data_IF_060872968684
#
_entry.id   IF_060872968684
#
_cell.length_a   1.000
_cell.length_b   1.000
_cell.length_c   1.000
_cell.angle_alpha   90.00
_cell.angle_beta   90.00
_cell.angle_gamma   90.00
#
_symmetry.space_group_name_H-M   'P 1'
#
loop_
_entity.id
_entity.type
_entity.pdbx_description
1 polymer ?
#
# COMPACT_ATOMS: atom_id res chain seq x y z
N UNK A 1 22.43 -4.33 48.76
CA UNK A 1 22.47 -5.12 47.46
C UNK A 1 21.45 -4.90 46.88
N UNK A 2 20.47 -5.62 47.72
CA UNK A 2 19.12 -5.99 46.85
C UNK A 2 18.49 -5.16 46.29
N UNK A 3 18.28 -3.92 47.08
CA UNK A 3 17.52 -2.64 46.97
C UNK A 3 17.54 -1.96 45.61
N UNK A 4 18.87 -1.63 45.44
CA UNK A 4 19.86 -0.98 44.35
C UNK A 4 19.58 -1.90 42.99
N UNK A 5 18.80 -3.21 43.27
CA UNK A 5 18.95 -3.72 41.74
C UNK A 5 17.25 -3.70 41.52
N UNK A 6 16.17 -3.54 42.46
CA UNK A 6 14.84 -3.36 42.12
C UNK A 6 14.39 -2.18 41.60
N UNK A 7 15.15 -0.88 41.94
CA UNK A 7 15.37 0.38 41.84
C UNK A 7 16.00 0.78 40.33
N UNK A 8 16.85 -0.19 39.67
CA UNK A 8 17.39 -0.33 38.37
C UNK A 8 16.44 -0.80 37.49
N UNK A 9 15.50 -1.53 37.67
CA UNK A 9 14.91 -2.80 37.14
C UNK A 9 13.41 -2.22 36.58
N UNK A 10 13.19 -1.31 37.55
CA UNK A 10 11.85 0.17 37.63
C UNK A 10 12.16 1.07 36.51
N UNK A 11 13.27 1.20 36.75
CA UNK A 11 13.97 2.75 36.21
C UNK A 11 13.62 1.91 34.55
N UNK A 12 14.19 0.70 33.71
CA UNK A 12 13.90 0.47 32.73
C UNK A 12 12.91 -0.39 32.45
N UNK A 13 11.63 -0.29 33.16
CA UNK A 13 10.06 -0.93 32.72
C UNK A 13 9.79 0.71 32.46
N UNK A 14 10.37 1.67 32.34
CA UNK A 14 9.30 2.92 32.50
C UNK A 14 9.81 3.90 30.75
N UNK A 15 10.22 2.83 30.12
CA UNK A 15 10.73 3.21 28.75
C UNK A 15 10.02 2.75 27.76
N UNK A 16 9.22 1.82 27.98
CA UNK A 16 8.58 1.14 27.33
C UNK A 16 6.98 1.30 26.66
N UNK A 17 6.70 2.68 27.02
CA UNK A 17 5.59 3.11 26.57
C UNK A 17 5.32 4.36 25.62
N UNK A 18 6.45 4.51 25.35
CA UNK A 18 6.29 6.38 23.76
C UNK A 18 6.60 5.27 22.42
N UNK A 19 5.89 4.30 21.89
CA UNK A 19 6.13 4.66 20.47
C UNK A 19 4.39 5.39 20.03
N UNK A 20 5.32 6.07 19.55
CA UNK A 20 3.90 6.71 18.56
C UNK A 20 3.08 6.12 17.83
N UNK A 21 1.72 6.58 17.85
CA UNK A 21 1.09 5.36 16.59
C UNK A 21 1.45 5.38 14.95
N UNK A 22 1.99 4.76 14.67
CA UNK A 22 2.20 4.89 13.00
C UNK A 22 1.64 5.64 12.33
N UNK A 23 1.74 6.42 11.95
CA UNK A 23 1.42 7.60 10.83
C UNK A 23 0.76 7.11 9.80
N UNK A 24 -0.36 8.69 10.18
CA UNK A 24 -1.66 7.46 8.99
C UNK A 24 -1.16 7.78 7.52
N UNK A 25 -0.84 7.24 6.82
CA UNK A 25 -0.39 7.91 5.53
C UNK A 25 -1.53 7.17 4.53
N UNK A 26 -1.96 8.77 4.28
CA UNK A 26 -3.48 8.67 2.86
C UNK A 26 -2.54 7.70 1.96
N UNK A 27 -2.87 6.67 1.11
CA UNK A 27 -2.74 6.17 -0.27
C UNK A 27 -3.39 6.80 -0.74
N UNK A 28 -3.47 7.64 -1.98
CA UNK A 28 -3.81 7.70 -3.01
C UNK A 28 -4.79 6.29 -4.04
N UNK A 29 -5.61 6.16 -3.60
CA UNK A 29 -6.52 5.44 -4.14
C UNK A 29 -6.99 5.31 -5.72
N UNK A 30 -6.32 6.38 -6.06
CA UNK A 30 -7.39 6.85 -7.00
C UNK A 30 -7.69 5.90 -8.38
N UNK A 31 -6.70 5.07 -8.41
CA UNK A 31 -6.98 4.38 -9.90
C UNK A 31 -6.36 2.90 -9.18
N UNK A 32 -6.23 3.01 -7.77
CA UNK A 32 -5.95 1.17 -6.87
C UNK A 32 -7.19 0.33 -7.15
N UNK A 33 -8.54 0.43 -7.78
CA UNK A 33 -9.75 -0.60 -7.81
C UNK A 33 -9.18 -0.86 -9.76
N UNK A 34 -8.35 -0.38 -10.54
CA UNK A 34 -8.39 -0.61 -12.36
C UNK A 34 -7.57 -1.85 -11.89
N UNK A 35 -7.53 -2.75 -12.55
CA UNK A 35 -7.11 -3.60 -12.90
C UNK A 35 -6.15 -3.91 -14.65
N UNK A 36 -5.16 -4.06 -14.51
CA UNK A 36 -4.56 -4.47 -16.02
C UNK A 36 -5.34 -5.48 -16.64
N UNK A 37 -5.77 -5.01 -17.76
CA UNK A 37 -6.49 -6.47 -18.76
C UNK A 37 -5.39 -6.85 -19.63
N UNK A 38 -5.43 -8.28 -20.84
CA UNK A 38 -4.47 -8.79 -21.29
C UNK A 38 -5.83 -9.38 -22.44
N UNK A 39 -5.55 -9.27 -23.71
CA UNK A 39 -6.30 -9.78 -24.71
C UNK A 39 -5.38 -11.38 -24.49
N UNK A 40 -6.46 -12.21 -24.66
CA UNK A 40 -6.19 -13.81 -24.67
C UNK A 40 -6.43 -14.14 -26.41
N UNK A 41 -6.16 -15.40 -26.81
CA UNK A 41 -6.05 -16.32 -27.98
C UNK A 41 -7.73 -16.64 -28.09
N UNK A 42 -7.93 -16.75 -26.63
CA UNK A 42 -9.96 -17.12 -27.11
C UNK A 42 -10.20 -15.59 -27.00
N UNK A 43 -10.25 -14.58 -26.86
CA UNK A 43 -10.93 -13.75 -26.97
C UNK A 43 -11.92 -13.45 -28.58
N UNK A 44 -12.57 -13.04 -28.71
CA UNK A 44 -13.28 -12.54 -30.11
C UNK A 44 -12.22 -10.98 -30.14
N UNK A 45 -12.74 -11.30 -31.60
CA UNK A 45 -11.84 -9.11 -32.22
C UNK A 45 -12.91 -8.36 -31.48
N UNK A 46 -13.61 -8.38 -31.43
CA UNK A 46 -14.74 -6.96 -30.42
C UNK A 46 -13.93 -7.23 -28.81
N UNK A 47 -13.54 -7.95 -28.26
CA UNK A 47 -13.48 -8.17 -26.88
C UNK A 47 -11.59 -7.59 -26.75
N UNK A 48 -10.97 -8.17 -27.84
CA UNK A 48 -9.79 -7.53 -28.32
C UNK A 48 -9.74 -6.20 -28.26
N UNK A 49 -10.35 -5.56 -28.97
CA UNK A 49 -10.68 -4.00 -29.42
C UNK A 49 -11.13 -3.37 -27.94
N UNK A 50 -12.39 -3.47 -27.55
CA UNK A 50 -12.81 -3.61 -25.93
C UNK A 50 -11.42 -3.29 -24.99
N UNK A 51 -10.89 -4.56 -24.93
CA UNK A 51 -9.60 -4.52 -23.82
C UNK A 51 -8.39 -3.40 -23.91
N UNK A 52 -8.42 -2.82 -25.14
CA UNK A 52 -7.35 -2.03 -25.98
C UNK A 52 -7.84 -1.30 -25.70
N UNK A 53 -8.99 -0.56 -25.74
CA UNK A 53 -9.58 0.69 -25.54
C UNK A 53 -9.83 0.87 -23.87
N UNK A 54 -9.83 0.35 -22.96
CA UNK A 54 -9.62 -0.06 -21.98
C UNK A 54 -8.27 0.45 -21.09
N UNK A 55 -7.68 0.15 -21.99
CA UNK A 55 -5.87 -0.31 -21.43
C UNK A 55 -5.37 1.07 -21.85
N UNK A 56 -5.89 1.94 -23.03
CA UNK A 56 -5.71 3.23 -23.23
C UNK A 56 -6.36 4.12 -22.64
N UNK A 57 -7.65 4.38 -21.83
CA UNK A 57 -8.26 5.05 -21.04
C UNK A 57 -7.28 4.95 -19.46
N UNK A 58 -6.76 3.25 -19.32
CA UNK A 58 -6.72 3.70 -17.69
C UNK A 58 -5.20 4.10 -18.12
N UNK A 59 -4.28 3.81 -18.97
CA UNK A 59 -3.08 4.34 -18.91
C UNK A 59 -2.93 6.55 -19.21
N UNK A 60 -4.09 6.49 -19.92
CA UNK A 60 -4.65 8.16 -19.56
C UNK A 60 -4.61 8.87 -18.92
N UNK A 61 -5.73 8.14 -18.31
CA UNK A 61 -6.76 8.59 -16.76
C UNK A 61 -5.87 8.65 -15.57
N UNK A 62 -4.93 7.34 -15.24
CA UNK A 62 -3.83 6.84 -14.34
C UNK A 62 -2.95 6.61 -14.60
N UNK A 63 -2.07 7.72 -14.83
CA UNK A 63 -0.76 7.52 -14.67
C UNK A 63 0.24 6.77 -13.69
N UNK A 64 1.24 5.96 -14.02
CA UNK A 64 2.09 5.20 -13.13
C UNK A 64 2.63 6.29 -11.89
N UNK A 65 2.27 6.56 -10.97
CA UNK A 65 3.39 7.77 -10.24
C UNK A 65 4.77 7.01 -10.55
N UNK A 66 5.31 7.57 -11.17
CA UNK A 66 7.31 7.76 -10.67
C UNK A 66 7.30 8.11 -9.91
N UNK A 67 8.04 7.10 -9.13
CA UNK A 67 8.13 6.86 -7.66
C UNK A 67 9.65 7.24 -7.36
#
# INVERSE_FOLDING_TARGET
MRLLIVLIVAALAGSAHHCPPPASHVIETTCSWLTQMTASSADTTETEREIISYEIARHKNCPKETK
#
